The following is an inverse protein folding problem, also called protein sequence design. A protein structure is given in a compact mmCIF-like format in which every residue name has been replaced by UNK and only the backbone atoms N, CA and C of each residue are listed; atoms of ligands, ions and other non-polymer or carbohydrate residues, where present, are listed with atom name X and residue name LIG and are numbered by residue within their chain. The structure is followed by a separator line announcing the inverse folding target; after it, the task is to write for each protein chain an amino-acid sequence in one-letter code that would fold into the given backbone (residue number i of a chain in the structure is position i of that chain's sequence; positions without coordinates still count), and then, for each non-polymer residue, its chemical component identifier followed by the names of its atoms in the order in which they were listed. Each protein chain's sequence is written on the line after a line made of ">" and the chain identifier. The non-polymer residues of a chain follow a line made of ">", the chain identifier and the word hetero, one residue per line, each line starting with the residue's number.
data_IF_329665262765
#
_entry.id   IF_329665262765
#
_cell.length_a   1.000
_cell.length_b   1.000
_cell.length_c   1.000
_cell.angle_alpha   90.00
_cell.angle_beta   90.00
_cell.angle_gamma   90.00
#
_symmetry.space_group_name_H-M   'P 1'
#
loop_
_entity.id
_entity.type
_entity.pdbx_description
1 polymer ?
#
# COMPACT_ATOMS: atom_id res chain seq x y z
N UNK A 1 -2.77 35.43 -1.18
CA UNK A 1 -3.06 35.75 0.34
C UNK A 1 -2.50 34.26 0.98
N UNK A 2 -1.40 33.88 1.22
CA UNK A 2 -0.82 32.84 1.68
C UNK A 2 -1.40 32.42 2.79
N UNK A 3 -2.10 31.70 3.32
CA UNK A 3 -2.52 31.28 4.27
C UNK A 3 -1.67 30.62 4.86
N UNK A 4 -1.19 30.62 6.49
CA UNK A 4 -0.07 29.98 7.10
C UNK A 4 -0.02 28.89 7.75
N UNK A 5 0.40 27.65 6.49
CA UNK A 5 0.61 26.32 6.90
C UNK A 5 1.53 25.93 7.95
N UNK A 6 2.33 26.51 8.29
CA UNK A 6 2.69 26.52 9.60
C UNK A 6 2.35 26.73 10.67
N UNK A 7 1.16 27.58 11.24
CA UNK A 7 0.63 27.72 12.16
C UNK A 7 -0.60 27.26 12.31
N UNK A 8 -1.09 26.13 10.68
CA UNK A 8 -2.10 25.20 11.51
C UNK A 8 -1.55 24.03 11.73
N UNK A 9 -0.39 23.92 11.37
CA UNK A 9 0.57 22.39 11.47
C UNK A 9 0.92 22.02 12.87
N UNK A 10 1.29 23.43 13.80
CA UNK A 10 1.82 23.69 15.17
C UNK A 10 0.95 23.46 15.70
N UNK A 11 -0.86 23.89 15.77
CA UNK A 11 -1.61 23.89 16.34
C UNK A 11 -2.24 22.29 16.25
N UNK A 12 -2.13 21.49 15.05
CA UNK A 12 -3.22 20.32 14.69
C UNK A 12 -1.72 19.62 15.63
N UNK A 13 -0.02 19.56 15.97
CA UNK A 13 0.71 19.01 16.84
C UNK A 13 0.32 19.01 18.54
N UNK A 14 -0.56 19.95 18.33
CA UNK A 14 -0.39 20.49 20.17
C UNK A 14 -2.16 19.32 20.62
N UNK A 15 -2.88 19.40 19.27
CA UNK A 15 -3.78 18.81 19.74
C UNK A 15 -4.09 17.59 19.75
N UNK A 16 -3.11 16.94 18.71
CA UNK A 16 -2.65 14.99 18.66
C UNK A 16 -1.67 14.68 19.57
N UNK A 17 -0.99 15.74 20.36
CA UNK A 17 -0.25 15.02 21.53
C UNK A 17 -1.32 14.99 22.55
N UNK A 18 -1.98 15.86 22.49
CA UNK A 18 -3.35 15.70 24.23
C UNK A 18 -4.00 15.09 23.89
N UNK A 19 -4.37 14.72 22.61
CA UNK A 19 -5.33 13.30 22.00
C UNK A 19 -4.40 11.98 22.46
N UNK A 20 -3.23 12.05 22.25
CA UNK A 20 -2.43 10.52 22.30
C UNK A 20 -2.26 10.96 24.71
N UNK A 21 -1.86 11.70 24.88
CA UNK A 21 -1.89 11.72 26.47
C UNK A 21 -3.20 11.15 26.86
N UNK A 22 -4.43 12.02 27.02
CA UNK A 22 -5.55 11.29 27.09
C UNK A 22 -6.03 9.96 27.24
N UNK A 23 -6.18 9.47 25.88
CA UNK A 23 -5.83 8.07 25.53
C UNK A 23 -5.11 6.93 26.63
N UNK A 24 -3.61 7.73 26.66
CA UNK A 24 -2.80 6.84 27.40
C UNK A 24 -3.38 6.77 28.88
N UNK A 25 -3.48 7.77 29.53
CA UNK A 25 -3.85 8.14 31.24
C UNK A 25 -5.33 7.52 31.05
N UNK A 26 -6.27 7.25 29.85
CA UNK A 26 -7.72 6.99 29.99
C UNK A 26 -7.38 5.18 30.26
N UNK A 27 -7.00 4.70 29.71
CA UNK A 27 -5.60 3.26 29.71
C UNK A 27 -5.55 3.23 30.35
N UNK A 28 -4.48 3.99 31.81
CA UNK A 28 -4.65 3.35 32.72
C UNK A 28 -5.09 3.43 33.45
N UNK A 29 -6.18 4.57 33.81
CA UNK A 29 -7.62 4.53 34.45
C UNK A 29 -8.07 3.61 34.68
N UNK A 30 -9.06 2.43 33.70
CA UNK A 30 -9.06 1.51 33.17
C UNK A 30 -8.54 0.45 33.54
N UNK A 31 -7.01 0.21 33.97
CA UNK A 31 -6.30 -1.17 34.36
C UNK A 31 -6.20 -1.17 35.72
N UNK A 32 -6.20 0.21 36.24
CA UNK A 32 -6.17 0.38 37.47
C UNK A 32 -7.78 -0.14 38.55
N UNK A 33 -8.43 0.04 37.41
CA UNK A 33 -9.80 0.04 38.08
C UNK A 33 -10.60 -1.36 37.83
N UNK A 34 -9.80 -2.13 36.99
CA UNK A 34 -10.22 -3.48 36.83
C UNK A 34 -9.62 -4.74 37.61
N UNK A 35 -8.76 -3.89 38.04
CA UNK A 35 -7.30 -4.98 39.13
C UNK A 35 -8.34 -5.04 40.66
N UNK A 36 -9.51 -4.48 40.68
CA UNK A 36 -9.93 -4.38 42.18
C UNK A 36 -11.24 -5.02 42.56
N UNK A 37 -11.80 -5.75 41.62
CA UNK A 37 -12.79 -7.04 41.74
C UNK A 37 -12.16 -8.15 41.52
N UNK A 38 -11.37 -8.70 42.50
CA UNK A 38 -11.13 -10.49 42.56
C UNK A 38 -12.82 -11.35 42.24
N UNK A 39 -12.54 -11.75 41.05
CA UNK A 39 -13.65 -12.99 40.50
C UNK A 39 -12.83 -14.26 39.62
N UNK A 40 -12.67 -15.16 39.80
CA UNK A 40 -11.94 -15.81 38.76
C UNK A 40 -12.81 -15.61 37.44
N UNK A 41 -12.03 -15.73 36.02
CA UNK A 41 -12.67 -16.15 34.69
C UNK A 41 -13.56 -17.48 34.88
N UNK A 42 -15.13 -17.41 33.88
CA UNK A 42 -15.48 -18.84 33.70
C UNK A 42 -14.97 -19.81 32.86
N UNK A 43 -14.68 -21.04 33.22
CA UNK A 43 -14.06 -21.72 32.22
C UNK A 43 -15.17 -21.79 31.19
N UNK A 44 -14.03 -21.83 29.59
CA UNK A 44 -14.45 -22.13 28.31
C UNK A 44 -14.73 -23.55 28.53
N UNK A 45 -16.29 -24.57 28.13
CA UNK A 45 -16.37 -25.91 27.31
C UNK A 45 -15.24 -26.08 26.15
N UNK A 46 -14.43 -27.29 26.50
CA UNK A 46 -14.17 -28.06 25.63
C UNK A 46 -14.80 -29.03 24.57
N UNK A 47 -14.73 -28.63 23.38
CA UNK A 47 -15.77 -28.80 22.47
C UNK A 47 -14.47 -30.29 21.43
N UNK A 48 -14.36 -31.09 22.48
CA UNK A 48 -14.04 -32.26 21.00
C UNK A 48 -14.90 -32.71 20.59
N UNK A 49 -15.09 -32.75 18.93
CA UNK A 49 -15.86 -33.38 18.43
C UNK A 49 -15.45 -33.43 16.61
N UNK A 50 -14.50 -34.81 16.87
CA UNK A 50 -13.93 -35.31 15.48
C UNK A 50 -15.57 -35.48 14.62
N UNK A 51 -15.43 -35.04 13.38
CA UNK A 51 -16.14 -35.60 12.38
C UNK A 51 -15.53 -35.82 11.26
N UNK A 52 -14.94 -37.20 10.96
CA UNK A 52 -14.16 -37.53 9.74
C UNK A 52 -15.73 -37.79 8.62
N UNK A 53 -15.21 -36.87 7.93
CA UNK A 53 -16.06 -37.07 6.52
C UNK A 53 -14.71 -37.38 5.20
N UNK A 54 -14.21 -38.84 5.15
CA UNK A 54 -13.71 -38.75 3.68
C UNK A 54 -14.45 -38.97 2.88
N UNK A 55 -14.57 -38.15 1.29
CA UNK A 55 -14.66 -38.07 0.70
C UNK A 55 -13.86 -37.81 -0.42
N UNK A 56 -13.06 -38.71 -1.22
CA UNK A 56 -11.90 -37.71 -2.23
C UNK A 56 -13.18 -37.46 -3.72
N UNK A 57 -13.15 -36.79 -4.67
CA UNK A 57 -14.10 -36.91 -6.02
C UNK A 57 -12.69 -37.29 -6.91
N UNK A 58 -13.63 -37.85 -7.64
CA UNK A 58 -13.22 -38.77 -8.43
C UNK A 58 -12.71 -38.67 -9.68
N UNK A 59 -11.12 -39.32 -10.18
CA UNK A 59 -10.26 -38.95 -10.95
C UNK A 59 -11.06 -38.73 -12.75
N UNK A 60 -10.95 -37.95 -13.25
CA UNK A 60 -11.71 -37.54 -14.65
C UNK A 60 -10.08 -38.45 -15.56
N UNK A 61 -11.05 -38.81 -16.44
CA UNK A 61 -9.87 -39.35 -17.43
C UNK A 61 -8.98 -38.87 -18.61
N UNK A 62 -8.03 -39.55 -19.02
CA UNK A 62 -7.30 -38.55 -19.87
C UNK A 62 -7.87 -38.50 -21.46
N UNK A 63 -7.37 -36.58 -21.66
CA UNK A 63 -7.69 -36.28 -22.92
C UNK A 63 -6.28 -36.89 -23.67
N UNK A 64 -7.03 -37.27 -25.01
CA UNK A 64 -6.55 -38.05 -26.08
C UNK A 64 -5.68 -37.23 -26.58
N UNK A 65 -4.43 -37.18 -27.41
CA UNK A 65 -3.51 -36.32 -28.09
C UNK A 65 -4.16 -36.77 -29.81
N UNK A 66 -4.53 -35.59 -30.39
CA UNK A 66 -5.04 -35.64 -31.57
C UNK A 66 -3.52 -34.83 -32.07
N UNK A 67 -2.35 -35.66 -32.70
CA UNK A 67 -1.21 -35.28 -33.57
C UNK A 67 -2.06 -34.39 -34.93
N UNK A 68 -1.87 -33.77 -35.39
CA UNK A 68 -1.91 -33.42 -36.89
C UNK A 68 -1.73 -31.63 -37.42
N UNK A 69 -0.47 -31.73 -38.15
CA UNK A 69 -0.83 -30.45 -39.13
C UNK A 69 0.50 -29.37 -38.47
N UNK A 70 1.74 -29.46 -38.65
CA UNK A 70 2.65 -28.39 -38.71
C UNK A 70 2.91 -27.71 -40.54
N UNK A 71 1.95 -26.64 -40.07
CA UNK A 71 2.28 -25.61 -41.26
C UNK A 71 3.31 -24.18 -40.61
N UNK A 72 4.12 -24.53 -41.17
CA UNK A 72 5.28 -23.70 -40.99
C UNK A 72 5.35 -22.61 -41.42
N UNK A 73 4.57 -21.52 -41.36
CA UNK A 73 4.47 -19.54 -41.36
C UNK A 73 5.78 -19.32 -40.54
N UNK A 74 7.06 -19.01 -41.61
CA UNK A 74 8.38 -18.62 -40.71
C UNK A 74 8.05 -16.71 -41.27
N UNK A 75 7.51 -16.43 -39.99
CA UNK A 75 7.18 -14.97 -39.60
C UNK A 75 8.18 -14.16 -38.64
N UNK A 76 9.59 -13.81 -38.81
CA UNK A 76 10.33 -13.16 -38.20
C UNK A 76 9.76 -12.26 -37.62
N UNK A 77 9.86 -12.28 -35.93
CA UNK A 77 9.43 -10.91 -35.34
C UNK A 77 10.59 -10.16 -35.68
N UNK A 78 9.70 -8.69 -35.58
CA UNK A 78 9.87 -7.78 -35.97
C UNK A 78 10.01 -7.34 -34.40
N UNK A 79 10.63 -6.85 -33.40
CA UNK A 79 10.33 -6.25 -32.42
C UNK A 79 10.91 -5.26 -32.50
N UNK A 80 9.22 -4.46 -33.01
CA UNK A 80 8.96 -3.10 -32.63
C UNK A 80 8.74 -2.81 -31.09
N UNK A 81 9.97 -2.76 -30.35
CA UNK A 81 9.60 -1.65 -29.38
C UNK A 81 9.24 -0.34 -29.32
N UNK A 82 7.85 -0.57 -29.14
CA UNK A 82 7.12 0.86 -29.10
C UNK A 82 7.35 1.23 -27.66
N UNK A 83 8.14 2.45 -27.68
CA UNK A 83 7.43 3.30 -26.18
C UNK A 83 6.19 3.11 -25.41
N UNK A 84 6.40 2.76 -24.82
CA UNK A 84 4.55 2.44 -23.99
C UNK A 84 3.75 4.22 -24.46
N UNK A 85 2.89 4.18 -24.93
CA UNK A 85 2.13 5.54 -25.39
C UNK A 85 1.74 6.25 -23.93
N UNK A 86 2.47 7.43 -23.70
CA UNK A 86 1.88 8.41 -22.79
C UNK A 86 0.68 8.97 -23.14
N UNK A 87 -0.46 8.86 -22.07
CA UNK A 87 -1.47 9.45 -22.03
C UNK A 87 -2.00 10.86 -22.35
N UNK A 88 -2.40 11.19 -23.57
CA UNK A 88 -2.68 12.59 -23.86
C UNK A 88 -3.10 13.45 -22.59
N UNK A 89 -2.75 14.63 -21.84
CA UNK A 89 -3.31 15.54 -20.83
C UNK A 89 -3.69 16.62 -21.74
N UNK A 90 -4.98 17.10 -20.97
CA UNK A 90 -6.40 17.74 -21.12
C UNK A 90 -5.42 19.27 -20.56
N UNK A 91 -6.13 20.42 -20.63
CA UNK A 91 -5.81 21.59 -19.83
C UNK A 91 -6.19 21.47 -18.54
N UNK A 92 -7.27 20.85 -18.57
CA UNK A 92 -7.76 20.46 -16.74
C UNK A 92 -6.85 19.55 -16.27
N UNK A 93 -6.09 18.49 -16.73
CA UNK A 93 -5.41 17.39 -16.19
C UNK A 93 -3.95 18.57 -15.62
N UNK A 94 -3.80 19.38 -16.88
CA UNK A 94 -2.33 20.43 -16.60
C UNK A 94 -2.71 21.48 -15.79
N UNK A 95 -3.85 21.97 -14.98
CA UNK A 95 -4.35 22.93 -14.38
C UNK A 95 -4.40 22.55 -12.89
N UNK A 96 -4.14 21.04 -12.95
CA UNK A 96 -3.98 20.91 -11.17
C UNK A 96 -2.35 20.78 -10.86
N UNK A 97 -2.63 21.31 -9.36
CA UNK A 97 -1.13 21.89 -8.59
C UNK A 97 -0.38 20.36 -8.52
N UNK A 98 -0.75 19.43 -9.24
CA UNK A 98 -0.14 18.00 -8.45
C UNK A 98 0.12 17.34 -9.71
N UNK A 99 -0.15 17.88 -11.09
CA UNK A 99 0.10 17.34 -12.37
C UNK A 99 2.06 17.11 -12.82
N UNK A 100 1.91 15.86 -12.97
CA UNK A 100 3.55 15.19 -13.45
C UNK A 100 3.71 15.29 -14.70
N UNK A 101 4.48 15.55 -15.11
CA UNK A 101 5.27 15.65 -16.65
C UNK A 101 5.44 14.31 -17.41
N UNK A 102 6.63 13.88 -16.66
CA UNK A 102 7.06 12.29 -16.08
C UNK A 102 6.64 11.59 -15.64
N UNK A 103 6.72 10.23 -16.50
CA UNK A 103 5.89 8.97 -15.54
C UNK A 103 6.64 8.86 -14.68
N UNK A 104 5.82 7.79 -13.26
CA UNK A 104 6.31 7.43 -12.10
C UNK A 104 7.13 6.49 -12.84
N UNK A 105 8.16 6.64 -11.27
CA UNK A 105 9.06 5.55 -11.05
C UNK A 105 8.55 4.11 -10.95
N UNK A 106 8.74 3.18 -11.29
CA UNK A 106 8.42 1.90 -11.21
C UNK A 106 9.38 1.51 -10.03
N UNK A 107 8.74 0.75 -8.65
CA UNK A 107 9.76 0.11 -7.22
C UNK A 107 8.79 -0.82 -7.57
N UNK A 108 9.13 -2.21 -7.73
CA UNK A 108 9.12 -3.15 -7.25
C UNK A 108 9.84 -4.38 -7.30
N UNK A 109 9.59 -6.08 -7.01
CA UNK A 109 10.79 -6.35 -6.91
C UNK A 109 11.78 -6.90 -7.90
N UNK A 110 11.25 -6.50 -8.83
CA UNK A 110 12.05 -6.37 -10.35
C UNK A 110 12.82 -5.34 -10.88
N UNK A 111 12.29 -3.93 -10.32
CA UNK A 111 12.43 -2.65 -10.50
C UNK A 111 12.91 -2.16 -9.07
N UNK A 112 14.18 -1.61 -9.05
CA UNK A 112 15.09 -1.15 -7.77
C UNK A 112 14.85 0.67 -8.35
N UNK A 113 14.95 0.82 -6.63
CA UNK A 113 15.27 2.33 -6.62
C UNK A 113 16.54 2.51 -7.23
N UNK A 114 16.47 3.34 -8.14
CA UNK A 114 17.94 3.94 -8.37
C UNK A 114 18.63 4.93 -7.56
N UNK A 115 20.12 3.89 -8.11
CA UNK A 115 21.31 3.93 -6.97
C UNK A 115 21.35 5.86 -6.39
N UNK A 116 21.38 6.46 -7.06
CA UNK A 116 21.30 8.48 -7.43
C UNK A 116 20.39 8.60 -6.75
N UNK A 117 18.61 8.05 -6.43
CA UNK A 117 17.78 8.85 -5.88
C UNK A 117 17.76 9.02 -4.78
N UNK A 118 17.60 10.37 -4.23
CA UNK A 118 17.17 10.80 -3.04
C UNK A 118 16.16 11.90 -3.03
N UNK A 119 15.26 11.61 -1.86
CA UNK A 119 13.77 11.92 -1.81
C UNK A 119 14.25 13.23 -0.80
N UNK A 120 13.65 14.36 -1.78
CA UNK A 120 13.68 15.89 -0.50
C UNK A 120 12.71 15.80 0.58
N UNK A 121 12.81 15.10 1.45
CA UNK A 121 12.19 14.77 2.46
C UNK A 121 11.33 15.94 3.28
N UNK A 122 9.89 15.83 3.88
CA UNK A 122 9.63 16.95 4.65
C UNK A 122 8.39 16.04 5.78
N UNK A 123 8.89 16.28 6.74
CA UNK A 123 8.21 16.04 8.39
C UNK A 123 6.86 16.43 8.41
N UNK A 124 6.13 15.53 8.31
CA UNK A 124 4.29 15.98 8.87
C UNK A 124 4.44 16.04 10.39
N UNK A 125 4.99 14.87 10.86
CA UNK A 125 4.72 14.89 12.72
C UNK A 125 6.06 14.01 12.49
N UNK A 126 7.10 14.29 14.22
CA UNK A 126 7.80 13.66 14.28
C UNK A 126 7.53 11.90 13.94
N UNK A 127 9.09 11.82 12.74
CA UNK A 127 9.20 9.72 12.44
C UNK A 127 8.16 9.93 11.26
N UNK A 128 7.21 11.12 10.91
CA UNK A 128 6.66 10.55 9.50
C UNK A 128 7.24 11.61 8.75
N UNK A 129 7.85 11.41 7.54
CA UNK A 129 8.13 12.20 6.61
C UNK A 129 7.74 11.95 5.20
N UNK A 130 7.48 12.47 4.29
CA UNK A 130 7.41 12.53 2.98
C UNK A 130 8.27 13.39 2.18
N UNK A 131 8.67 12.70 0.64
CA UNK A 131 8.91 13.83 -0.32
C UNK A 131 8.15 14.88 -0.63
N UNK A 132 8.74 15.93 -0.58
CA UNK A 132 7.96 17.55 -0.82
C UNK A 132 6.88 17.25 -1.27
N UNK A 133 6.59 16.92 -2.59
CA UNK A 133 5.76 16.64 -3.83
C UNK A 133 4.64 15.57 -3.06
N UNK A 134 4.73 14.72 -2.71
CA UNK A 134 3.57 14.04 -1.85
C UNK A 134 3.22 14.52 -0.37
N UNK A 135 4.20 14.56 0.56
CA UNK A 135 3.58 15.99 1.41
C UNK A 135 2.53 16.96 1.04
N UNK A 136 2.71 17.96 0.13
CA UNK A 136 2.10 19.47 -0.36
C UNK A 136 0.83 18.44 -0.50
N UNK A 137 0.60 17.32 -1.84
CA UNK A 137 -0.91 16.67 -1.66
C UNK A 137 -1.10 16.05 -0.84
N UNK A 138 -0.72 15.37 0.22
CA UNK A 138 -1.18 14.64 1.16
C UNK A 138 -1.79 15.34 2.10
N UNK A 139 -1.20 16.70 2.36
CA UNK A 139 -1.66 17.69 3.63
C UNK A 139 -3.10 18.36 2.84
N UNK A 140 -3.18 18.24 1.35
CA UNK A 140 -4.27 19.10 0.73
C UNK A 140 -5.62 17.56 0.85
N UNK A 141 -5.30 16.53 0.68
CA UNK A 141 -6.02 15.28 1.03
C UNK A 141 -6.84 15.39 2.03
N UNK A 142 -5.27 15.15 3.52
CA UNK A 142 -6.24 15.33 4.92
C UNK A 142 -6.88 16.20 5.27
N UNK A 143 -6.47 17.36 4.40
CA UNK A 143 -7.76 18.67 4.81
C UNK A 143 -9.05 18.80 4.59
N UNK A 144 -8.74 18.17 2.97
CA UNK A 144 -9.83 18.01 2.13
C UNK A 144 -11.36 16.88 3.29
N UNK A 145 -10.39 15.67 3.67
CA UNK A 145 -11.03 14.63 4.45
C UNK A 145 -11.66 14.69 5.82
N UNK A 146 -10.73 15.64 6.54
CA UNK A 146 -11.36 16.40 7.49
C UNK A 146 -12.73 17.42 7.32
N UNK A 147 -12.65 18.41 6.20
CA UNK A 147 -13.62 18.74 5.86
C UNK A 147 -15.35 17.88 5.87
N UNK A 148 -14.80 16.96 4.83
CA UNK A 148 -16.06 15.45 5.03
C UNK A 148 -16.08 14.67 5.94
N UNK A 149 -15.83 15.17 7.09
CA UNK A 149 -16.05 14.42 8.11
C UNK A 149 -15.56 13.22 8.44
N UNK A 150 -14.43 12.85 7.30
CA UNK A 150 -13.70 11.33 7.37
C UNK A 150 -12.17 11.57 8.12
N UNK A 151 -11.65 10.68 9.18
CA UNK A 151 -10.54 11.08 9.68
C UNK A 151 -9.69 9.93 8.79
N UNK A 152 -8.27 10.58 8.30
CA UNK A 152 -7.31 9.75 7.90
C UNK A 152 -6.18 10.30 8.35
N UNK A 153 -4.93 9.41 8.69
CA UNK A 153 -3.64 9.52 9.03
C UNK A 153 -3.04 8.50 8.95
N UNK A 154 -1.38 8.68 8.63
CA UNK A 154 -0.46 8.13 8.49
C UNK A 154 0.07 7.08 9.80
N UNK A 155 0.09 5.75 9.03
CA UNK A 155 0.24 4.56 10.13
C UNK A 155 2.21 4.65 10.09
N UNK A 156 2.51 4.60 8.50
CA UNK A 156 3.71 4.83 8.00
C UNK A 156 3.97 5.29 6.62
N UNK A 157 5.10 6.27 6.87
CA UNK A 157 5.71 7.48 5.59
C UNK A 157 6.91 6.47 5.00
N UNK A 158 7.58 7.70 4.54
CA UNK A 158 9.13 7.29 4.87
C UNK A 158 10.26 6.34 5.55
N UNK A 159 10.83 5.83 4.95
CA UNK A 159 11.17 4.59 5.41
C UNK A 159 13.23 4.19 5.23
N UNK A 160 14.01 4.72 5.59
CA UNK A 160 15.38 4.21 5.08
C UNK A 160 15.72 2.87 4.44
N UNK A 161 16.52 2.75 3.69
CA UNK A 161 16.54 1.10 3.52
C UNK A 161 17.25 0.76 4.51
N UNK A 162 17.85 1.21 5.29
CA UNK A 162 18.47 0.03 7.07
C UNK A 162 17.35 -0.17 7.46
N UNK A 163 16.21 0.70 7.88
CA UNK A 163 14.74 0.57 9.04
C UNK A 163 14.16 -0.30 7.79
N UNK A 164 13.80 -0.25 6.39
CA UNK A 164 13.33 -1.40 5.78
C UNK A 164 14.13 -2.53 5.63
N UNK A 165 15.22 -2.78 5.66
CA UNK A 165 15.97 -4.38 5.84
C UNK A 165 16.46 -4.55 7.03
N UNK A 166 16.11 -3.95 8.50
CA UNK A 166 15.38 -4.35 9.95
C UNK A 166 14.22 -4.58 9.24
N UNK A 167 13.19 -4.16 8.74
CA UNK A 167 11.53 -4.59 8.95
C UNK A 167 11.55 -5.75 8.38
N UNK A 168 12.20 -6.28 7.00
CA UNK A 168 12.24 -7.35 6.69
C UNK A 168 12.97 -8.96 7.23
N UNK A 169 13.99 -8.10 8.27
CA UNK A 169 14.68 -9.49 8.09
C UNK A 169 13.67 -9.78 9.54
N UNK A 170 13.45 -8.74 10.24
CA UNK A 170 12.49 -9.31 11.91
C UNK A 170 11.45 -9.98 11.15
N UNK A 171 10.71 -10.05 9.77
CA UNK A 171 9.74 -10.87 9.71
C UNK A 171 10.01 -12.29 9.09
N UNK A 172 11.35 -12.09 8.44
CA UNK A 172 12.12 -13.29 8.26
C UNK A 172 12.42 -14.31 9.45
N UNK A 173 12.80 -13.51 10.09
CA UNK A 173 13.42 -14.08 11.69
C UNK A 173 12.06 -14.49 12.37
N UNK A 174 11.07 -13.82 12.18
CA UNK A 174 9.40 -14.24 12.76
C UNK A 174 8.88 -15.58 12.04
N UNK A 175 9.26 -16.05 10.57
CA UNK A 175 8.65 -16.97 9.86
C UNK A 175 9.67 -18.13 10.38
N UNK A 176 10.85 -17.77 10.40
CA UNK A 176 11.31 -19.22 10.75
C UNK A 176 11.59 -19.06 12.11
N UNK A 177 11.13 -18.73 13.19
CA UNK A 177 10.83 -19.27 14.75
C UNK A 177 9.82 -20.32 14.73
N UNK A 178 8.59 -20.10 13.61
CA UNK A 178 6.75 -20.82 13.26
C UNK A 178 7.47 -21.31 12.59
N UNK A 179 8.44 -22.07 12.16
CA UNK A 179 8.87 -23.74 11.53
C UNK A 179 9.18 -23.36 10.55
N UNK A 180 9.16 -22.37 9.46
CA UNK A 180 8.93 -21.98 8.09
C UNK A 180 10.78 -21.85 7.83
N UNK A 181 11.59 -22.76 6.86
CA UNK A 181 12.92 -22.90 6.13
C UNK A 181 12.96 -21.59 6.03
N UNK A 182 14.72 -20.93 6.07
CA UNK A 182 14.86 -19.91 5.32
C UNK A 182 14.66 -19.18 3.88
N UNK A 183 14.25 -19.91 3.15
CA UNK A 183 13.65 -19.84 1.41
C UNK A 183 12.58 -19.72 1.72
N UNK A 184 11.54 -20.38 2.35
CA UNK A 184 10.29 -19.99 2.14
C UNK A 184 9.92 -19.10 3.06
N UNK A 185 10.36 -18.27 4.15
CA UNK A 185 10.51 -16.96 4.75
C UNK A 185 10.90 -16.42 4.35
N UNK A 186 12.13 -16.36 3.59
CA UNK A 186 12.14 -15.02 2.86
C UNK A 186 11.07 -15.14 1.72
N UNK A 187 10.92 -15.66 0.89
CA UNK A 187 9.82 -15.75 0.31
C UNK A 187 8.50 -15.49 -0.05
N UNK A 188 7.86 -15.89 1.71
CA UNK A 188 6.59 -15.50 2.03
C UNK A 188 6.71 -13.84 2.17
N UNK A 189 7.73 -13.07 3.02
CA UNK A 189 8.32 -12.40 3.11
C UNK A 189 8.18 -11.08 2.34
N UNK A 190 8.78 -11.22 1.22
CA UNK A 190 8.81 -10.54 -0.12
C UNK A 190 7.51 -10.19 -0.50
N UNK A 191 6.27 -11.09 -0.42
CA UNK A 191 5.06 -10.79 -1.11
C UNK A 191 4.21 -9.70 0.03
N UNK A 192 4.69 -9.25 1.08
CA UNK A 192 3.85 -8.51 2.18
C UNK A 192 4.98 -7.68 2.77
N UNK A 193 6.34 -7.87 2.70
CA UNK A 193 7.35 -6.48 3.08
C UNK A 193 8.84 -6.52 1.93
N UNK A 194 8.08 -5.43 0.72
CA UNK A 194 9.22 -4.86 -0.18
C UNK A 194 11.05 -5.20 0.62
N UNK A 195 11.80 -5.43 -0.13
CA UNK A 195 13.18 -5.70 0.23
C UNK A 195 13.78 -4.29 0.13
N UNK A 196 15.23 -4.25 0.40
CA UNK A 196 15.15 -2.47 1.07
C UNK A 196 15.67 -1.97 -0.01
N UNK A 197 15.73 -2.22 -1.09
CA UNK A 197 16.04 -1.53 -2.12
C UNK A 197 14.83 -1.46 -3.50
N UNK A 198 14.19 -1.86 -2.69
CA UNK A 198 12.43 -2.39 -3.69
C UNK A 198 11.50 -1.46 -3.47
N UNK A 199 11.53 -0.81 -1.84
CA UNK A 199 10.52 -0.40 -1.11
C UNK A 199 10.19 0.71 -1.45
N UNK A 200 8.91 1.73 -2.04
CA UNK A 200 8.26 2.75 -2.37
C UNK A 200 8.50 3.59 -1.21
N UNK A 201 8.21 3.13 -0.13
CA UNK A 201 8.40 3.95 1.29
C UNK A 201 9.70 4.65 1.16
N UNK A 202 10.74 4.04 0.72
CA UNK A 202 12.35 4.43 0.53
C UNK A 202 12.19 5.79 -0.23
N UNK A 203 10.93 6.03 -1.66
CA UNK A 203 11.37 6.79 -2.25
C UNK A 203 10.76 8.58 -1.41
N UNK A 204 10.01 8.07 -0.44
CA UNK A 204 8.98 8.77 0.26
C UNK A 204 8.11 9.43 -0.92
N UNK A 205 7.68 8.80 -1.09
CA UNK A 205 6.54 8.66 -2.10
C UNK A 205 4.99 7.39 -1.80
N UNK A 206 5.18 7.04 -0.75
CA UNK A 206 3.96 6.02 -0.17
C UNK A 206 3.88 6.21 1.17
N UNK A 207 2.67 5.69 1.02
CA UNK A 207 2.20 6.12 2.82
C UNK A 207 1.02 5.63 3.12
N UNK A 208 1.42 4.84 4.67
CA UNK A 208 0.19 3.57 5.27
C UNK A 208 -0.66 4.56 5.71
N UNK A 209 -1.96 4.52 5.67
CA UNK A 209 -3.05 5.07 6.40
C UNK A 209 -3.68 4.19 6.50
N UNK A 210 -4.68 5.09 8.39
CA UNK A 210 -4.99 4.54 9.27
C UNK A 210 -5.03 3.16 9.30
N UNK A 211 -4.81 1.66 8.57
CA UNK A 211 -4.57 0.87 9.37
C UNK A 211 -3.61 -0.62 8.29
N UNK A 212 -3.20 -1.37 9.26
CA UNK A 212 -2.48 -2.50 8.42
C UNK A 212 -3.24 -3.54 8.23
N UNK A 213 -4.78 -3.45 8.15
CA UNK A 213 -5.27 -4.74 7.84
C UNK A 213 -6.16 -4.68 6.90
N UNK A 214 -6.38 -5.77 6.24
CA UNK A 214 -7.15 -5.86 4.93
C UNK A 214 -8.72 -4.96 5.50
N UNK A 215 -9.30 -5.49 6.61
CA UNK A 215 -10.64 -4.64 7.02
C UNK A 215 -11.16 -3.48 6.88
N UNK A 216 -9.76 -2.69 6.66
CA UNK A 216 -9.65 -1.15 6.11
C UNK A 216 -10.73 -0.63 5.35
N UNK A 217 -10.82 -1.84 4.51
CA UNK A 217 -11.73 -1.41 3.43
C UNK A 217 -13.46 -1.30 3.16
N UNK A 218 -13.44 -1.83 4.81
CA UNK A 218 -14.86 -2.04 5.23
C UNK A 218 -15.04 -0.31 5.58
N UNK A 219 -14.52 0.68 5.96
CA UNK A 219 -14.54 1.66 6.56
C UNK A 219 -14.92 3.07 5.50
N UNK A 220 -15.44 3.91 6.23
CA UNK A 220 -15.67 5.27 5.72
C UNK A 220 -14.26 6.08 5.23
N UNK A 221 -13.51 5.45 5.72
CA UNK A 221 -11.84 6.50 5.53
C UNK A 221 -11.24 5.99 4.25
N UNK A 222 -11.84 4.67 3.82
CA UNK A 222 -11.34 3.90 2.79
C UNK A 222 -12.28 4.16 1.04
N UNK A 223 -13.77 3.96 1.77
CA UNK A 223 -14.70 4.86 0.59
C UNK A 223 -13.97 6.30 -0.03
N UNK A 224 -13.82 7.21 0.96
CA UNK A 224 -13.32 8.37 0.95
C UNK A 224 -12.42 8.43 -0.38
N UNK A 225 -11.31 7.73 0.52
CA UNK A 225 -9.92 7.50 -0.38
C UNK A 225 -10.36 7.05 -1.88
N UNK A 226 -11.17 6.09 -2.15
CA UNK A 226 -11.49 5.46 -3.04
C UNK A 226 -11.67 6.62 -4.50
N UNK A 227 -12.47 7.33 -3.82
CA UNK A 227 -13.40 8.60 -4.94
C UNK A 227 -12.64 9.88 -4.33
N UNK A 228 -11.28 10.09 -3.96
CA UNK A 228 -10.63 11.81 -3.66
C UNK A 228 -9.04 11.11 -4.33
N UNK A 229 -9.00 10.33 -3.64
CA UNK A 229 -7.23 10.13 -3.48
C UNK A 229 -6.72 10.60 -5.07
N UNK A 230 -7.13 10.24 -5.89
CA UNK A 230 -6.44 10.44 -7.49
C UNK A 230 -6.76 12.33 -7.63
N UNK A 231 -7.40 12.84 -7.11
CA UNK A 231 -7.67 14.44 -7.00
C UNK A 231 -6.35 14.99 -6.63
N UNK A 232 -5.45 14.12 -5.50
CA UNK A 232 -4.47 14.68 -5.13
C UNK A 232 -3.13 13.90 -5.51
N UNK A 233 -3.27 13.24 -6.40
CA UNK A 233 -2.05 12.40 -6.93
C UNK A 233 -1.42 11.00 -6.41
N UNK A 234 -2.70 10.29 -5.50
CA UNK A 234 -2.70 9.28 -4.88
C UNK A 234 -3.49 8.01 -5.85
N UNK A 235 -2.77 7.08 -5.89
CA UNK A 235 -3.51 5.68 -6.24
C UNK A 235 -3.17 4.21 -4.77
N UNK A 236 -4.61 3.93 -4.88
CA UNK A 236 -4.26 2.61 -4.37
C UNK A 236 -3.21 1.54 -4.89
N UNK A 237 -2.13 1.34 -4.24
CA UNK A 237 -1.12 1.01 -4.77
C UNK A 237 -1.65 -0.44 -5.30
N UNK A 238 -1.63 -1.86 -4.50
CA UNK A 238 -1.64 -2.86 -4.36
C UNK A 238 -3.51 -2.99 -4.55
N UNK A 239 -4.05 -3.07 -5.58
CA UNK A 239 -5.74 -2.81 -5.46
C UNK A 239 -5.78 -4.92 -5.63
N UNK A 240 -7.18 -5.30 -5.21
CA UNK A 240 -7.23 -6.97 -5.34
C UNK A 240 -7.64 -6.93 -6.52
N UNK A 241 -7.35 -8.29 -6.67
CA UNK A 241 -6.93 -9.12 -7.41
C UNK A 241 -6.03 -8.97 -9.35
N UNK A 242 -4.89 -7.95 -8.49
CA UNK A 242 -3.92 -7.61 -9.30
C UNK A 242 -2.45 -8.03 -8.69
N UNK A 243 -2.67 -9.51 -7.88
CA UNK A 243 -1.23 -9.59 -7.20
C UNK A 243 -0.51 -10.45 -7.70
N UNK A 244 -0.58 -10.92 -9.15
CA UNK A 244 0.34 -11.53 -9.80
C UNK A 244 1.08 -10.64 -10.25
N UNK A 245 0.54 -9.55 -10.73
CA UNK A 245 0.65 -8.71 -11.66
C UNK A 245 1.66 -7.42 -10.90
N UNK A 246 1.19 -7.28 -9.91
CA UNK A 246 1.99 -6.37 -8.74
C UNK A 246 3.00 -6.93 -7.81
N UNK A 247 3.15 -8.42 -7.64
CA UNK A 247 3.69 -8.89 -6.59
C UNK A 247 3.69 -9.40 -5.10
N UNK A 248 2.66 -8.16 -4.83
CA UNK A 248 2.14 -8.03 -4.11
C UNK A 248 0.69 -8.13 -3.43
N UNK A 249 0.01 -9.16 -2.35
CA UNK A 249 -1.08 -8.55 -1.71
C UNK A 249 -1.71 -7.87 -1.57
N UNK A 250 -3.35 -7.72 -1.58
CA UNK A 250 -4.25 -6.56 -1.60
C UNK A 250 -3.90 -5.55 -0.48
N UNK A 251 -3.53 -4.27 -0.53
CA UNK A 251 -3.16 -3.79 0.94
C UNK A 251 -3.97 -2.60 0.68
N UNK A 252 -5.18 -2.32 1.15
CA UNK A 252 -6.31 -1.38 1.35
C UNK A 252 -5.65 -0.05 2.03
N UNK A 253 -4.80 -0.16 2.65
CA UNK A 253 -4.04 0.98 3.37
C UNK A 253 -3.09 1.40 2.45
N UNK A 254 -2.07 0.91 1.74
CA UNK A 254 -0.82 1.47 0.75
C UNK A 254 -1.11 2.65 0.04
N UNK A 255 -0.66 3.72 0.00
CA UNK A 255 -1.18 4.75 -1.07
C UNK A 255 0.29 5.29 -1.79
N UNK A 256 0.01 5.30 -3.07
CA UNK A 256 1.36 5.68 -3.74
C UNK A 256 0.86 7.30 -4.56
N UNK A 257 1.49 8.26 -4.26
CA UNK A 257 1.47 9.64 -5.09
C UNK A 257 2.40 9.09 -6.28
N UNK A 258 1.65 9.73 -7.79
CA UNK A 258 2.27 9.73 -9.11
C UNK A 258 1.89 10.74 -9.80
N UNK A 259 1.23 11.91 -9.03
CA UNK A 259 0.80 12.75 -9.64
C UNK A 259 -0.93 12.46 -10.35
N UNK A 260 -1.37 13.98 -10.24
CA UNK A 260 -2.78 13.88 -10.37
C UNK A 260 -3.56 13.48 -11.50
N UNK A 261 -2.75 13.66 -12.79
CA UNK A 261 -2.86 13.42 -14.11
C UNK A 261 -2.87 11.52 -14.29
N UNK A 262 -1.67 11.05 -13.58
CA UNK A 262 -1.25 9.66 -13.71
C UNK A 262 -2.11 8.65 -12.82
N UNK A 263 -2.74 9.44 -11.57
CA UNK A 263 -3.80 9.01 -10.45
C UNK A 263 -4.83 8.98 -11.01
N UNK A 264 -4.90 9.93 -11.75
CA UNK A 264 -6.80 9.67 -12.54
C UNK A 264 -6.83 8.48 -13.59
N UNK A 265 -5.98 8.66 -14.43
CA UNK A 265 -5.94 7.39 -15.03
C UNK A 265 -5.88 6.26 -14.69
N UNK A 266 -5.25 5.92 -13.81
CA UNK A 266 -4.58 4.74 -13.04
C UNK A 266 -6.15 3.97 -12.50
N UNK A 267 -6.89 5.29 -11.47
CA UNK A 267 -7.88 4.91 -10.96
C UNK A 267 -9.38 4.78 -11.44
N UNK A 268 -9.60 5.30 -12.69
CA UNK A 268 -10.50 5.74 -13.66
C UNK A 268 -10.67 4.46 -14.50
N UNK A 269 -9.36 3.59 -14.94
CA UNK A 269 -9.37 2.24 -15.87
C UNK A 269 -9.38 1.28 -15.14
N UNK A 270 -8.94 1.04 -13.57
CA UNK A 270 -9.29 0.28 -12.59
C UNK A 270 -8.03 -0.24 -13.01
N UNK A 271 -6.60 -0.14 -13.38
CA UNK A 271 -5.36 -0.94 -13.84
C UNK A 271 -4.48 -0.32 -12.33
N UNK A 272 -3.45 -1.14 -12.32
CA UNK A 272 -2.43 -1.24 -11.75
C UNK A 272 -1.29 -0.27 -12.13
N UNK A 273 -0.26 0.19 -11.50
CA UNK A 273 1.00 0.87 -12.04
C UNK A 273 1.68 0.69 -12.99
N UNK A 274 2.02 -1.06 -12.70
CA UNK A 274 2.46 -2.18 -13.75
C UNK A 274 1.86 -1.88 -15.27
N UNK A 275 1.02 -1.77 -15.01
CA UNK A 275 -0.26 -2.03 -16.30
C UNK A 275 -0.31 -0.77 -17.27
N UNK A 276 -0.42 0.56 -16.65
CA UNK A 276 -0.13 1.96 -16.66
C UNK A 276 1.06 1.91 -17.28
N UNK A 277 1.98 1.72 -16.47
CA UNK A 277 3.81 1.98 -17.38
C UNK A 277 4.26 0.69 -18.52
N UNK A 278 3.41 0.06 -18.94
CA UNK A 278 3.58 -1.50 -20.05
C UNK A 278 2.69 -0.75 -20.82
N UNK A 279 1.62 0.32 -20.93
CA UNK A 279 0.93 0.75 -21.68
C UNK A 279 -0.54 -0.27 -22.24
N UNK A 280 -0.33 -1.84 -21.17
CA UNK A 280 -1.70 -2.15 -21.28
C UNK A 280 -2.69 -2.26 -20.42
N UNK A 281 -3.94 -0.91 -21.34
CA UNK A 281 -5.08 -0.63 -20.56
C UNK A 281 -6.05 -0.50 -21.85
#
# INVERSE_FOLDING_TARGET
>A
MGYNKDKALVRFRNYFMIFITLVIVGSAVAIVVSNKGGKNPPVLPNHSGIIEDTSLPEVLPPIEENEDDEEKNNVEPQEETSEPKKPEWTDEDRASPYFEEDMPILVNSTNKIPEDYKPDLKEWTPGFELDKKAFDAYYDMYTASQKDGVSIWMVSAYRSKEKQEKNFNSKVEEYKRNGMSEDDAVTATAKIIAHPDSSEHSLGLAVDLNSLYESFDQTKAFRWLQENCAKYGFILRYPKGKEDITGYKYEPWHYRYVGSNHAKFIMEHNICLEEYLMGEY
#
